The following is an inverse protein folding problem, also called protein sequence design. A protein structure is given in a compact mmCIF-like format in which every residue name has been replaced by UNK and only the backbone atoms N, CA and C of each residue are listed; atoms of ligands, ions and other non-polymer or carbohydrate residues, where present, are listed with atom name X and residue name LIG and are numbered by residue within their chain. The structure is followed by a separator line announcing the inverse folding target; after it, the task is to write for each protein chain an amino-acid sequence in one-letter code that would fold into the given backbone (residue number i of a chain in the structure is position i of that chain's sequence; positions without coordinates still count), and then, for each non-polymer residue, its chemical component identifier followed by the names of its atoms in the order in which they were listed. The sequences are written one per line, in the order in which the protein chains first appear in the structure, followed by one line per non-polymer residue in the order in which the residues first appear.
data_IF_940911773753
#
_entry.id   IF_940911773753
#
_cell.length_a   1.000
_cell.length_b   1.000
_cell.length_c   1.000
_cell.angle_alpha   90.00
_cell.angle_beta   90.00
_cell.angle_gamma   90.00
#
_symmetry.space_group_name_H-M   'P 1'
#
loop_
_entity.id
_entity.type
_entity.pdbx_description
1 polymer ?
#
# COMPACT_ATOMS: atom_id res chain seq x y z
N UNK A 1 13.23 -13.78 -3.35
CA UNK A 1 13.68 -12.75 -2.92
C UNK A 1 12.81 -11.12 -3.52
N UNK A 2 12.27 -10.40 -2.75
CA UNK A 2 11.85 -9.42 -3.27
C UNK A 2 12.78 -8.06 -3.96
N UNK A 3 11.94 -6.67 -4.91
CA UNK A 3 13.05 -6.68 -5.60
C UNK A 3 12.58 -4.69 -4.34
N UNK A 4 13.52 -4.32 -4.66
CA UNK A 4 13.21 -2.56 -4.14
C UNK A 4 11.87 -2.02 -4.81
N UNK A 5 11.38 -1.32 -4.29
CA UNK A 5 10.47 0.00 -4.12
C UNK A 5 10.15 0.66 -5.36
N UNK A 6 9.96 0.74 -6.17
CA UNK A 6 9.99 1.85 -7.45
C UNK A 6 9.93 3.42 -6.47
N UNK A 7 9.86 3.88 -7.28
CA UNK A 7 9.77 5.52 -7.04
C UNK A 7 8.38 5.81 -6.96
N UNK A 8 7.98 5.67 -7.42
CA UNK A 8 6.01 5.08 -7.57
C UNK A 8 5.58 4.43 -6.62
N UNK A 9 5.60 3.58 -6.44
CA UNK A 9 5.57 2.66 -5.17
C UNK A 9 5.69 3.56 -4.28
N UNK A 10 7.50 3.28 -4.34
CA UNK A 10 7.31 4.28 -2.27
C UNK A 10 6.70 5.37 -2.66
N UNK A 11 6.25 6.56 -3.33
CA UNK A 11 5.69 7.86 -3.57
C UNK A 11 4.05 7.39 -2.83
N UNK A 12 3.63 6.59 -3.08
CA UNK A 12 1.96 6.33 -3.36
C UNK A 12 2.26 5.64 -1.53
N UNK A 13 3.03 4.78 -1.08
CA UNK A 13 3.01 4.27 -0.42
C UNK A 13 3.34 5.20 1.01
N UNK A 14 4.12 6.31 1.28
CA UNK A 14 4.13 7.27 1.42
C UNK A 14 3.01 8.38 1.81
N UNK A 15 2.40 8.76 0.52
CA UNK A 15 1.44 9.37 0.55
C UNK A 15 -0.28 8.74 1.36
N UNK A 16 0.02 7.38 1.17
CA UNK A 16 -1.43 6.51 1.72
C UNK A 16 -0.69 6.26 3.35
N UNK A 17 0.36 6.88 3.96
CA UNK A 17 0.87 6.32 5.41
C UNK A 17 0.72 7.98 5.85
N UNK A 18 0.63 9.08 4.91
CA UNK A 18 0.08 10.27 5.76
C UNK A 18 -1.31 10.69 5.58
N UNK A 19 -2.40 10.17 4.83
CA UNK A 19 -3.15 10.79 3.70
C UNK A 19 -3.98 9.80 4.32
N UNK A 20 -3.76 8.55 4.01
CA UNK A 20 -5.04 7.47 3.81
C UNK A 20 -6.08 7.55 4.65
N UNK A 21 -6.64 6.96 4.53
CA UNK A 21 -8.08 6.86 6.08
C UNK A 21 -8.27 5.51 6.06
N UNK A 22 -8.67 4.90 6.79
CA UNK A 22 -8.82 3.83 7.61
C UNK A 22 -10.35 3.08 7.04
N UNK A 23 -10.40 2.18 6.26
CA UNK A 23 -11.64 1.25 5.84
C UNK A 23 -12.66 1.76 7.32
N UNK A 24 -14.33 1.81 7.12
CA UNK A 24 -14.96 1.73 7.79
C UNK A 24 -14.75 0.43 9.06
N UNK A 25 -15.07 0.60 9.90
CA UNK A 25 -14.32 -0.42 11.04
C UNK A 25 -13.53 -1.03 11.40
N UNK A 26 -12.26 -0.65 10.57
CA UNK A 26 -10.80 -0.92 10.79
C UNK A 26 -10.26 -0.01 11.96
N UNK A 27 -8.69 0.24 12.28
CA UNK A 27 -8.61 0.17 13.40
C UNK A 27 -8.06 1.93 12.75
N UNK A 28 -8.12 3.19 13.96
CA UNK A 28 -7.44 4.08 13.52
C UNK A 28 -6.10 3.99 13.62
N UNK A 29 -4.98 4.56 12.63
CA UNK A 29 -3.68 4.68 13.22
C UNK A 29 -3.34 6.19 13.52
N UNK A 30 -3.10 6.26 14.96
CA UNK A 30 -2.52 7.51 15.39
C UNK A 30 -1.10 7.79 15.01
N UNK A 31 -0.70 9.19 14.97
CA UNK A 31 0.71 9.42 14.35
C UNK A 31 2.45 8.80 14.87
N UNK A 32 1.92 8.43 15.71
CA UNK A 32 3.11 7.49 16.51
C UNK A 32 3.16 6.14 15.61
N UNK A 33 1.86 5.40 15.23
CA UNK A 33 1.43 4.69 14.22
C UNK A 33 2.27 4.67 12.78
N UNK A 34 1.84 6.03 12.54
CA UNK A 34 2.22 6.50 10.67
C UNK A 34 3.64 6.87 10.84
N UNK A 35 4.34 7.48 12.04
CA UNK A 35 5.79 7.85 11.82
C UNK A 35 6.27 6.37 11.52
N UNK A 36 5.93 5.45 12.62
CA UNK A 36 6.54 3.96 12.31
C UNK A 36 6.32 3.09 11.51
N UNK A 37 5.34 3.60 10.34
CA UNK A 37 5.27 3.14 9.51
C UNK A 37 6.12 3.31 8.47
N UNK A 38 6.39 4.93 8.43
CA UNK A 38 7.48 6.06 7.30
C UNK A 38 8.68 5.24 7.91
N UNK A 39 9.27 5.66 9.41
CA UNK A 39 10.95 4.96 8.93
C UNK A 39 10.47 3.67 8.39
N UNK A 40 9.70 2.76 8.74
CA UNK A 40 10.19 1.34 7.90
C UNK A 40 10.14 1.32 6.22
N UNK A 41 9.39 2.21 5.88
CA UNK A 41 9.15 2.24 4.29
C UNK A 41 10.67 2.18 3.39
N UNK A 42 11.38 2.85 3.72
CA UNK A 42 13.29 2.21 3.14
C UNK A 42 13.43 1.17 3.33
N UNK A 43 13.25 -0.39 4.16
CA UNK A 43 13.14 -1.51 4.37
C UNK A 43 12.28 -2.30 4.01
N UNK A 44 11.23 -2.20 3.05
CA UNK A 44 10.54 -2.41 2.51
C UNK A 44 10.47 -3.13 0.96
N UNK A 45 10.29 -4.17 0.73
CA UNK A 45 10.75 -4.51 -0.50
C UNK A 45 9.33 -5.12 -1.32
N UNK A 46 9.93 -4.58 -2.51
CA UNK A 46 8.16 -5.19 -3.35
C UNK A 46 8.25 -6.72 -3.43
N UNK A 47 7.33 -7.70 -3.12
CA UNK A 47 6.96 -9.18 -3.27
C UNK A 47 6.09 -9.14 -4.64
N UNK A 48 5.64 -10.17 -4.36
CA UNK A 48 4.60 -10.78 -5.88
C UNK A 48 3.56 -9.57 -6.02
N UNK A 49 3.73 -9.40 -7.50
CA UNK A 49 1.91 -8.72 -7.05
C UNK A 49 0.94 -9.52 -7.50
N UNK A 50 -0.81 -9.99 -7.34
CA UNK A 50 -1.65 -9.79 -7.70
C UNK A 50 -1.24 -10.90 -8.82
N UNK A 51 -2.38 -12.37 -8.65
CA UNK A 51 -1.93 -12.96 -9.91
C UNK A 51 -2.86 -12.73 -11.17
N UNK A 52 -4.04 -12.17 -10.48
CA UNK A 52 -5.11 -11.70 -11.38
C UNK A 52 -4.67 -10.76 -12.59
N UNK A 53 -3.46 -9.94 -12.52
CA UNK A 53 -2.85 -8.81 -13.66
C UNK A 53 -3.74 -7.65 -13.73
N UNK A 54 -4.93 -7.56 -13.48
CA UNK A 54 -5.63 -6.52 -13.66
C UNK A 54 -5.75 -5.46 -13.18
N UNK A 55 -4.55 -5.50 -12.14
CA UNK A 55 -4.38 -3.74 -11.97
C UNK A 55 -3.31 -3.53 -11.17
N UNK A 56 -1.99 -2.82 -10.88
CA UNK A 56 -0.83 -2.57 -9.94
C UNK A 56 -1.26 -2.93 -8.30
N UNK A 57 -0.85 -4.12 -7.95
CA UNK A 57 -0.56 -4.63 -6.70
C UNK A 57 0.99 -4.59 -6.42
N UNK A 58 1.26 -4.86 -4.71
CA UNK A 58 2.35 -5.72 -4.80
C UNK A 58 2.07 -6.09 -3.18
N UNK A 59 2.62 -7.14 -3.06
CA UNK A 59 3.02 -7.66 -1.59
C UNK A 59 4.18 -7.00 -1.00
N UNK A 60 4.22 -6.22 0.05
CA UNK A 60 5.28 -5.64 0.49
C UNK A 60 5.99 -6.70 2.08
N UNK A 61 6.84 -6.79 1.60
CA UNK A 61 8.07 -8.25 2.17
C UNK A 61 8.66 -7.24 2.72
N UNK A 62 9.82 -7.60 3.79
CA UNK A 62 10.48 -7.22 4.84
C UNK A 62 12.01 -7.89 3.86
N UNK A 63 12.62 -7.52 4.49
CA UNK A 63 14.81 -8.02 3.38
C UNK A 63 15.25 -9.56 3.71
N UNK A 64 14.35 -10.32 4.72
CA UNK A 64 13.92 -11.61 4.44
C UNK A 64 13.59 -12.63 3.32
N UNK A 65 12.27 -11.24 3.07
CA UNK A 65 11.07 -11.85 1.87
C UNK A 65 10.30 -12.41 2.47
N UNK A 66 9.72 -11.82 3.23
CA UNK A 66 8.79 -12.40 4.86
C UNK A 66 7.55 -11.63 4.36
N UNK A 67 6.29 -11.51 4.38
CA UNK A 67 5.15 -11.03 4.36
C UNK A 67 4.67 -11.00 5.68
N UNK A 68 4.31 -9.61 6.36
CA UNK A 68 3.62 -9.54 7.62
C UNK A 68 2.37 -10.88 7.77
N UNK A 69 2.25 -11.76 9.02
CA UNK A 69 0.90 -11.71 9.39
C UNK A 69 -0.13 -11.06 9.40
N UNK A 70 -1.50 -11.82 8.83
CA UNK A 70 -2.64 -10.73 7.77
C UNK A 70 -3.85 -11.11 8.89
N UNK A 71 -3.93 -11.50 10.04
CA UNK A 71 -4.51 -11.99 11.03
C UNK A 71 -5.22 -10.48 11.47
N UNK A 72 -4.54 -9.57 11.75
CA UNK A 72 -4.93 -8.54 12.10
C UNK A 72 -4.74 -7.17 11.11
N UNK A 73 -5.36 -6.71 10.39
CA UNK A 73 -5.05 -5.53 8.94
C UNK A 73 -5.89 -4.50 9.09
N UNK A 74 -5.22 -3.66 9.23
CA UNK A 74 -5.90 -2.14 8.75
C UNK A 74 -5.97 -1.63 7.77
N UNK A 75 -6.87 -1.36 6.60
CA UNK A 75 -6.49 -0.73 5.07
C UNK A 75 -7.24 0.55 5.33
N UNK A 76 -5.97 0.94 4.59
CA UNK A 76 -6.19 2.53 4.57
C UNK A 76 -6.50 3.01 3.29
N UNK A 77 -7.17 3.39 2.87
CA UNK A 77 -8.23 4.41 1.49
C UNK A 77 -7.72 5.42 0.99
N UNK A 78 -7.45 5.72 0.03
CA UNK A 78 -7.76 7.39 -0.37
C UNK A 78 -8.09 6.78 -2.24
N UNK A 79 -9.03 7.88 -2.47
CA UNK A 79 -9.78 7.74 -3.67
C UNK A 79 -8.70 8.44 -4.61
N UNK A 80 -8.57 8.08 -5.93
CA UNK A 80 -8.42 8.82 -7.07
C UNK A 80 -9.06 8.76 -8.34
N UNK A 81 -8.76 9.22 -9.38
CA UNK A 81 -9.54 9.72 -11.17
C UNK A 81 -10.04 8.13 -11.24
N UNK A 82 -10.96 7.38 -11.49
CA UNK A 82 -11.40 5.56 -11.60
C UNK A 82 -10.54 4.81 -10.78
N UNK A 83 -9.98 5.21 -9.73
CA UNK A 83 -9.48 3.71 -9.13
C UNK A 83 -9.51 4.38 -7.67
N UNK A 84 -9.14 3.04 -6.50
CA UNK A 84 -8.96 3.45 -5.02
C UNK A 84 -7.67 2.78 -4.64
N UNK A 85 -6.74 3.53 -4.55
CA UNK A 85 -5.75 3.10 -3.58
C UNK A 85 -5.85 2.44 -2.17
N UNK A 86 -5.46 1.75 -2.36
CA UNK A 86 -5.70 0.42 -1.07
C UNK A 86 -4.09 0.29 -0.29
N UNK A 87 -3.54 0.54 0.94
CA UNK A 87 -2.68 0.24 1.55
C UNK A 87 -2.98 -0.76 2.91
N UNK A 88 -2.28 -1.92 3.01
CA UNK A 88 -2.83 -2.81 3.85
C UNK A 88 -1.38 -2.29 4.90
N UNK A 89 -1.80 -2.21 6.21
CA UNK A 89 -1.04 -2.87 7.52
C UNK A 89 -1.75 -3.74 8.42
N UNK A 90 -0.73 -4.43 8.47
CA UNK A 90 -0.88 -5.48 9.20
C UNK A 90 0.27 -6.20 10.43
N UNK A 91 -0.48 -5.95 11.75
CA UNK A 91 0.72 -6.00 12.52
C UNK A 91 1.60 -4.71 12.89
N UNK A 92 1.50 -3.40 12.45
CA UNK A 92 2.03 -2.11 12.26
C UNK A 92 2.68 -2.27 11.55
N UNK A 93 3.09 -3.09 10.20
CA UNK A 93 4.07 -3.26 9.35
C UNK A 93 3.37 -3.07 7.76
N UNK A 94 3.58 -2.65 7.15
CA UNK A 94 2.99 -2.35 5.50
C UNK A 94 3.25 -3.85 4.49
N UNK A 95 1.85 -4.50 4.26
CA UNK A 95 2.05 -5.94 3.84
C UNK A 95 1.42 -5.88 2.35
N UNK A 96 0.53 -5.00 2.26
CA UNK A 96 -0.12 -5.47 0.96
C UNK A 96 -0.33 -3.26 0.18
N UNK A 97 -0.04 -3.01 -1.20
CA UNK A 97 -0.45 -1.97 -1.79
C UNK A 97 -0.94 -1.79 -3.43
N UNK A 98 -1.74 -1.58 -3.33
CA UNK A 98 -2.82 -2.05 -4.48
C UNK A 98 -4.12 -0.51 -5.10
N UNK A 99 -3.96 -0.54 -5.96
CA UNK A 99 -4.67 1.00 -7.11
C UNK A 99 -6.07 -0.20 -7.89
N UNK A 100 -6.80 -0.28 -7.20
CA UNK A 100 -8.17 -0.96 -7.23
C UNK A 100 -9.23 -0.15 -8.61
N UNK A 101 -9.04 -0.25 -9.40
CA UNK A 101 -10.10 0.14 -10.69
C UNK A 101 -11.51 0.51 -10.39
N UNK A 102 -12.43 1.35 -10.36
CA UNK A 102 -13.24 1.45 -10.14
C UNK A 102 -14.15 0.56 -11.48
N UNK A 103 -13.81 0.11 -12.72
CA UNK A 103 -14.66 -0.18 -13.61
C UNK A 103 -13.42 -1.64 -14.57
N UNK A 104 -13.83 -1.60 -16.10
CA UNK A 104 -13.02 -2.82 -16.61
C UNK A 104 -11.59 -1.85 -17.03
N UNK A 105 -11.70 -0.93 -17.08
CA UNK A 105 -10.33 0.02 -17.55
C UNK A 105 -9.21 -0.73 -16.75
N UNK A 106 -8.14 -1.18 -17.11
CA UNK A 106 -6.68 -1.86 -16.34
C UNK A 106 -5.74 -0.31 -16.24
N UNK A 107 -5.59 -0.46 -14.73
CA UNK A 107 -4.13 0.32 -14.70
C UNK A 107 -3.30 -0.60 -15.11
N UNK A 108 -2.04 0.12 -15.53
CA UNK A 108 -0.30 -0.91 -15.85
C UNK A 108 0.61 -0.55 -14.55
N UNK A 109 0.43 0.50 -13.93
CA UNK A 109 1.03 1.44 -12.83
C UNK A 109 0.52 1.90 -11.83
N UNK A 110 1.49 2.23 -10.91
CA UNK A 110 0.98 3.15 -10.15
C UNK A 110 1.02 4.89 -10.61
N UNK A 111 -0.06 5.68 -10.24
CA UNK A 111 0.03 7.15 -10.06
C UNK A 111 1.53 7.56 -9.67
N UNK A 112 2.09 8.82 -10.59
CA UNK A 112 3.33 9.14 -10.83
C UNK A 112 3.31 10.17 -9.21
N UNK A 113 1.89 10.93 -8.79
CA UNK A 113 1.61 12.17 -8.53
C UNK A 113 0.54 11.26 -7.13
N UNK A 114 0.92 11.24 -5.90
CA UNK A 114 -0.31 11.38 -4.81
C UNK A 114 -1.21 12.21 -5.90
N UNK A 115 -2.78 11.05 -5.48
CA UNK A 115 -4.07 12.06 -6.03
C UNK A 115 -4.12 13.03 -5.22
N UNK A 116 -5.06 13.94 -6.26
CA UNK A 116 -5.87 14.85 -5.10
C UNK A 116 -6.71 14.63 -4.12
N UNK A 117 -6.77 14.41 -2.96
CA UNK A 117 -7.61 14.77 -2.00
C UNK A 117 -9.02 15.78 -2.45
#
# INVERSE_FOLDING_TARGET
MGRELTQRERGIAAFMIDNGEPLPGDAVLDADARERLYERLDAVRAGKPCACGTCPSIELIDEAGQAPDVELRTVLIAETEGATLLLFVSEGQLSYLELAPHGDEPFAEFPITAPSQ
#
